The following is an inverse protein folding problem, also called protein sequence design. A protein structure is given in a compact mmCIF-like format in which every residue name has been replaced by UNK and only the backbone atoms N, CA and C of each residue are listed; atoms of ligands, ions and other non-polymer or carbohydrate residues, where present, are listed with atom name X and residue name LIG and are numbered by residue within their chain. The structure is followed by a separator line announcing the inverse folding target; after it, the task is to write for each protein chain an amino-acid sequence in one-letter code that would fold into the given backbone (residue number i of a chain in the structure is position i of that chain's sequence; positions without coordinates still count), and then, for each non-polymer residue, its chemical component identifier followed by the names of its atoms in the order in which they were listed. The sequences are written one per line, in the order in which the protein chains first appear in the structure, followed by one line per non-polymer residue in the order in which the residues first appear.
data_IF_216395314122
#
_entry.id   IF_216395314122
#
_cell.length_a   1.000
_cell.length_b   1.000
_cell.length_c   1.000
_cell.angle_alpha   90.00
_cell.angle_beta   90.00
_cell.angle_gamma   90.00
#
_symmetry.space_group_name_H-M   'P 1'
#
loop_
_entity.id
_entity.type
_entity.pdbx_description
1 polymer ?
#
# COMPACT_ATOMS: atom_id res chain seq x y z
N UNK A 1 -19.10 9.70 26.69
CA UNK A 1 -18.74 8.37 25.93
C UNK A 1 -17.81 8.47 24.77
N UNK A 2 -16.79 8.09 24.89
CA UNK A 2 -15.87 8.65 23.60
C UNK A 2 -16.22 8.23 22.12
N UNK A 3 -16.48 8.81 20.79
CA UNK A 3 -16.53 8.60 20.08
C UNK A 3 -15.29 7.73 19.44
N UNK A 4 -15.24 6.30 19.24
CA UNK A 4 -14.43 5.59 18.42
C UNK A 4 -14.06 6.15 17.31
N UNK A 5 -12.95 7.16 16.86
CA UNK A 5 -12.37 7.27 15.63
C UNK A 5 -12.26 6.37 14.95
N UNK A 6 -12.66 6.02 13.74
CA UNK A 6 -12.27 4.80 13.20
C UNK A 6 -10.74 4.89 12.64
N UNK A 7 -10.38 3.78 12.69
CA UNK A 7 -8.87 4.04 11.72
C UNK A 7 -8.75 3.95 9.98
N UNK A 8 -8.44 4.85 9.85
CA UNK A 8 -8.55 5.54 8.37
C UNK A 8 -7.53 5.80 7.64
N UNK A 9 -7.31 5.70 6.20
CA UNK A 9 -6.38 5.65 5.81
C UNK A 9 -6.82 6.60 4.24
N UNK A 10 -6.12 7.86 3.51
CA UNK A 10 -6.38 8.29 2.55
C UNK A 10 -5.52 8.45 1.90
N UNK A 11 -5.62 8.89 0.44
CA UNK A 11 -4.49 9.67 -0.46
C UNK A 11 -4.83 11.18 -0.99
N UNK A 12 -3.99 12.23 -0.23
CA UNK A 12 -4.50 13.64 -0.50
C UNK A 12 -4.73 14.09 -1.75
N UNK A 13 -3.76 13.29 -2.79
CA UNK A 13 -3.65 13.23 -4.06
C UNK A 13 -4.17 13.10 -4.84
N UNK A 14 -5.21 12.05 -4.12
CA UNK A 14 -6.32 11.24 -5.20
C UNK A 14 -7.83 12.19 -5.36
N UNK A 15 -8.05 13.31 -6.31
CA UNK A 15 -8.85 13.83 -6.57
C UNK A 15 -10.01 12.95 -6.92
N UNK A 16 -11.28 13.24 -5.91
CA UNK A 16 -12.51 12.74 -6.53
C UNK A 16 -12.34 10.95 -6.57
N UNK A 17 -11.33 10.64 -6.13
CA UNK A 17 -10.47 9.18 -5.84
C UNK A 17 -10.05 8.55 -6.94
N UNK A 18 -9.27 9.65 -7.48
CA UNK A 18 -8.66 9.16 -9.08
C UNK A 18 -7.34 9.77 -8.54
N UNK A 19 -6.43 8.54 -9.16
CA UNK A 19 -5.02 8.18 -9.22
C UNK A 19 -4.39 9.54 -9.72
N UNK A 20 -3.26 10.26 -9.19
CA UNK A 20 -2.39 11.24 -10.10
C UNK A 20 -1.98 10.00 -11.43
N UNK A 21 -1.73 10.79 -12.47
CA UNK A 21 -1.06 10.56 -13.76
C UNK A 21 0.49 10.36 -13.45
N UNK A 22 1.17 10.93 -12.59
CA UNK A 22 2.58 10.58 -12.13
C UNK A 22 3.07 9.25 -11.56
N UNK A 23 1.72 8.70 -11.03
CA UNK A 23 1.66 7.52 -9.84
C UNK A 23 1.77 6.44 -11.15
N UNK A 24 1.44 6.58 -12.34
CA UNK A 24 0.97 5.64 -13.28
C UNK A 24 2.13 5.22 -14.33
N UNK A 25 2.77 4.19 -14.50
CA UNK A 25 4.07 3.81 -15.66
C UNK A 25 4.35 4.21 -16.72
N UNK A 26 3.51 5.21 -17.48
CA UNK A 26 3.23 6.52 -18.59
C UNK A 26 4.04 8.33 -18.08
N UNK A 27 3.35 7.86 -16.63
CA UNK A 27 3.87 9.29 -15.96
C UNK A 27 3.16 10.74 -16.79
N UNK A 28 3.36 11.69 -16.39
CA UNK A 28 3.41 12.84 -16.90
C UNK A 28 4.88 13.83 -16.73
N UNK A 29 5.61 14.43 -17.79
CA UNK A 29 6.36 15.33 -17.47
C UNK A 29 7.70 13.92 -17.67
N UNK A 30 8.66 14.50 -16.84
CA UNK A 30 9.51 13.81 -15.87
C UNK A 30 8.94 12.86 -14.69
N UNK A 31 7.86 12.79 -14.57
CA UNK A 31 7.41 11.89 -13.68
C UNK A 31 6.78 10.64 -13.55
N UNK A 32 7.03 9.66 -13.32
CA UNK A 32 6.61 8.29 -13.80
C UNK A 32 6.57 7.62 -12.72
N UNK A 33 5.80 6.24 -12.36
CA UNK A 33 6.34 5.58 -11.20
C UNK A 33 6.21 5.88 -9.53
N UNK A 34 5.79 7.34 -9.48
CA UNK A 34 5.75 8.03 -8.12
C UNK A 34 4.44 7.58 -7.14
N UNK A 35 5.00 6.79 -6.50
CA UNK A 35 4.19 6.19 -5.48
C UNK A 35 3.40 7.85 -4.37
N UNK A 36 1.66 7.63 -4.51
CA UNK A 36 0.86 8.55 -3.77
C UNK A 36 1.26 8.88 -2.91
N UNK A 37 1.12 10.17 -1.94
CA UNK A 37 1.22 10.44 -0.73
C UNK A 37 0.05 10.06 -0.19
N UNK A 38 0.18 9.10 1.28
CA UNK A 38 -0.80 8.50 2.08
C UNK A 38 -0.59 9.02 3.43
N UNK A 39 -1.65 8.97 4.06
CA UNK A 39 -2.19 9.36 5.22
C UNK A 39 -3.24 8.45 6.32
N UNK A 40 -2.85 8.21 7.22
CA UNK A 40 -3.33 7.70 7.95
C UNK A 40 -4.23 8.38 9.59
N UNK A 41 -4.99 7.51 10.17
CA UNK A 41 -5.40 8.72 11.51
C UNK A 41 -6.18 7.26 12.73
N UNK A 42 -5.98 7.80 13.75
CA UNK A 42 -6.75 6.78 14.55
C UNK A 42 -6.65 5.01 14.90
N UNK A 43 -4.96 5.04 14.51
CA UNK A 43 -4.39 4.13 14.72
C UNK A 43 -4.68 3.25 15.97
N UNK A 44 -5.06 2.32 16.09
CA UNK A 44 -5.66 1.43 17.09
C UNK A 44 -4.97 1.42 18.11
N UNK A 45 -4.69 1.05 19.14
CA UNK A 45 -4.24 0.83 20.66
C UNK A 45 -3.60 0.12 20.28
N UNK A 46 -2.55 -0.40 21.05
CA UNK A 46 -1.65 -1.76 21.00
C UNK A 46 -0.90 -1.85 19.79
N UNK A 47 -0.96 -1.40 18.41
CA UNK A 47 -0.39 -1.61 17.10
C UNK A 47 0.79 -1.43 17.47
N UNK A 48 1.84 -2.21 17.15
CA UNK A 48 3.48 -1.98 17.38
C UNK A 48 3.96 -1.66 15.50
N UNK A 49 3.53 -2.18 14.98
CA UNK A 49 3.77 -2.02 13.35
C UNK A 49 2.90 -1.76 12.74
N UNK A 50 2.67 -1.46 11.37
CA UNK A 50 1.79 -1.62 10.54
C UNK A 50 2.33 -1.88 8.77
N UNK A 51 1.43 -2.14 8.03
CA UNK A 51 1.76 -3.45 6.72
C UNK A 51 0.94 -2.39 5.76
N UNK A 52 1.01 -1.71 4.85
CA UNK A 52 0.17 -1.53 3.36
C UNK A 52 0.68 -2.72 2.16
N UNK A 53 -0.40 -3.04 1.36
CA UNK A 53 -0.68 -3.47 0.27
C UNK A 53 -1.48 -2.69 -0.44
N UNK A 54 -0.55 -2.74 -1.36
CA UNK A 54 -1.86 -1.69 -2.80
C UNK A 54 -1.78 -2.67 -4.11
N UNK A 55 -3.55 -2.96 -4.56
CA UNK A 55 -3.31 -3.78 -5.59
C UNK A 55 -4.67 -3.52 -6.52
N UNK A 56 -4.25 -3.77 -7.84
CA UNK A 56 -5.70 -3.70 -8.56
C UNK A 56 -6.48 -4.66 -8.40
N UNK A 57 -7.40 -4.40 -8.26
CA UNK A 57 -8.56 -5.58 -7.85
C UNK A 57 -9.82 -6.06 -9.17
N UNK A 58 -9.20 -5.23 -10.19
CA UNK A 58 -9.75 -5.56 -11.73
C UNK A 58 -9.63 -6.49 -12.08
N UNK A 59 -8.28 -6.44 -12.48
CA UNK A 59 -7.23 -7.04 -12.98
C UNK A 59 -7.39 -8.57 -13.33
N UNK A 60 -7.90 -8.86 -14.71
CA UNK A 60 -7.77 -10.08 -14.96
C UNK A 60 -6.48 -10.66 -15.95
N UNK A 61 -5.95 -11.52 -15.59
CA UNK A 61 -5.01 -12.06 -15.98
C UNK A 61 -5.10 -12.79 -17.66
N UNK A 62 -4.07 -13.03 -18.31
CA UNK A 62 -4.12 -13.25 -20.16
C UNK A 62 -4.56 -14.98 -20.12
N UNK A 63 -5.30 -15.62 -19.19
CA UNK A 63 -5.89 -16.51 -18.75
C UNK A 63 -7.75 -16.44 -18.55
N UNK A 64 -8.11 -15.15 -18.43
CA UNK A 64 -9.06 -14.62 -17.90
C UNK A 64 -9.86 -14.81 -16.72
N UNK A 65 -9.18 -15.05 -15.76
CA UNK A 65 -9.12 -15.62 -14.27
C UNK A 65 -8.63 -13.69 -13.63
N UNK A 66 -9.87 -13.30 -12.73
CA UNK A 66 -9.56 -12.53 -12.06
C UNK A 66 -8.49 -12.57 -10.86
N UNK A 67 -7.77 -11.54 -10.67
CA UNK A 67 -6.57 -12.06 -10.29
C UNK A 67 -6.08 -10.37 -9.09
N UNK A 68 -5.46 -9.92 -8.05
CA UNK A 68 -5.89 -9.11 -7.69
C UNK A 68 -4.05 -8.72 -7.83
N UNK A 69 -3.83 -7.97 -8.54
CA UNK A 69 -2.64 -7.45 -8.52
C UNK A 69 -1.85 -6.64 -7.97
N UNK A 70 -0.31 -6.81 -7.23
CA UNK A 70 -0.12 -6.49 -6.35
C UNK A 70 1.07 -5.10 -7.12
N UNK A 71 0.43 -3.84 -6.64
CA UNK A 71 1.44 -2.96 -7.01
C UNK A 71 2.46 -2.26 -5.93
N UNK A 72 1.87 -2.24 -4.63
CA UNK A 72 3.04 -2.51 -3.51
C UNK A 72 2.95 -2.53 -2.53
N UNK A 73 3.76 -3.04 -1.59
CA UNK A 73 3.87 -3.91 -0.09
C UNK A 73 5.17 -3.23 0.47
N UNK A 74 4.51 -2.68 1.29
CA UNK A 74 5.52 -1.90 2.44
C UNK A 74 5.26 -2.74 3.56
N UNK A 75 5.99 -3.30 4.52
CA UNK A 75 5.99 -3.96 6.17
C UNK A 75 6.67 -2.80 7.32
N UNK A 76 6.11 -3.40 8.20
CA UNK A 76 7.32 -2.64 9.55
C UNK A 76 6.91 -1.29 9.87
N UNK A 77 6.00 -0.29 8.96
CA UNK A 77 5.84 0.79 9.06
C UNK A 77 5.78 1.12 10.87
N UNK A 78 6.75 2.36 11.39
CA UNK A 78 6.63 2.60 12.58
C UNK A 78 4.91 3.36 13.24
N UNK A 79 4.30 3.29 14.18
CA UNK A 79 3.43 3.74 14.78
C UNK A 79 3.48 5.39 14.86
N UNK A 80 4.59 5.74 14.76
CA UNK A 80 5.13 7.07 14.97
C UNK A 80 4.90 7.96 13.49
N UNK A 81 4.49 7.20 12.71
CA UNK A 81 4.52 7.71 10.87
C UNK A 81 3.39 8.17 11.28
N UNK A 82 2.50 9.12 10.50
CA UNK A 82 0.99 9.51 9.80
C UNK A 82 0.82 9.32 8.41
N UNK A 83 1.77 8.87 7.53
CA UNK A 83 1.61 8.55 6.17
C UNK A 83 3.24 8.07 5.73
N UNK A 84 3.18 7.97 4.57
CA UNK A 84 4.25 7.77 3.47
C UNK A 84 3.83 9.20 2.53
N UNK A 85 5.10 9.85 2.61
CA UNK A 85 5.19 11.07 1.44
C UNK A 85 5.11 10.66 -0.01
N UNK A 86 4.48 11.39 -0.61
CA UNK A 86 4.85 11.35 -2.08
C UNK A 86 6.00 10.73 -3.09
N UNK A 87 6.60 9.76 -3.55
CA UNK A 87 7.72 9.49 -3.64
C UNK A 87 8.71 8.80 -2.97
N UNK A 88 7.76 8.33 -1.70
CA UNK A 88 8.52 7.52 -0.67
C UNK A 88 9.10 6.14 -1.23
N UNK A 89 8.34 5.73 -2.15
CA UNK A 89 9.02 4.63 -2.49
C UNK A 89 10.36 4.25 -3.43
N UNK A 90 11.90 3.74 -3.07
CA UNK A 90 13.03 3.46 -3.67
C UNK A 90 13.45 4.44 -3.32
N UNK A 91 13.51 5.58 -2.59
CA UNK A 91 14.12 6.17 -1.85
C UNK A 91 15.46 5.62 -0.96
N UNK A 92 14.96 4.57 -0.53
CA UNK A 92 16.33 4.07 0.35
C UNK A 92 15.54 4.17 1.77
N UNK A 93 14.82 5.28 2.36
CA UNK A 93 14.49 5.34 3.34
C UNK A 93 13.96 4.01 4.14
N UNK A 94 14.56 3.08 4.11
CA UNK A 94 14.46 2.11 4.91
C UNK A 94 14.56 2.66 6.58
N UNK A 95 14.91 3.69 6.74
CA UNK A 95 15.45 4.29 8.62
C UNK A 95 13.89 3.93 9.29
N UNK A 96 14.07 3.72 10.07
CA UNK A 96 13.32 2.99 11.32
C UNK A 96 12.47 1.46 10.78
N UNK A 97 13.08 0.77 9.94
CA UNK A 97 12.82 -0.57 10.34
C UNK A 97 11.35 -0.93 9.06
N UNK A 98 11.58 0.11 8.34
CA UNK A 98 10.29 -0.13 7.34
C UNK A 98 11.08 -0.68 5.97
N UNK A 99 10.32 -1.21 5.44
CA UNK A 99 11.06 -2.01 4.28
C UNK A 99 9.83 -2.61 3.04
N UNK A 100 10.26 -2.45 2.05
CA UNK A 100 9.80 -2.82 0.69
C UNK A 100 9.45 -3.90 0.45
N UNK A 101 8.35 -4.79 0.09
CA UNK A 101 8.59 -6.42 -0.20
C UNK A 101 8.19 -6.15 -1.97
N UNK A 102 8.48 -7.48 -2.28
CA UNK A 102 8.58 -7.73 -3.51
C UNK A 102 6.70 -7.29 -4.13
N UNK A 103 6.60 -6.51 -5.46
CA UNK A 103 5.33 -6.89 -5.95
C UNK A 103 5.42 -7.90 -6.77
N UNK A 104 4.30 -7.38 -7.80
CA UNK A 104 3.91 -8.75 -9.11
C UNK A 104 4.93 -8.84 -10.20
N UNK A 105 5.56 -7.69 -10.26
CA UNK A 105 6.82 -7.29 -11.24
C UNK A 105 8.41 -7.76 -10.68
N UNK A 106 8.19 -8.11 -9.69
CA UNK A 106 9.05 -8.70 -8.61
C UNK A 106 10.36 -7.73 -7.97
N UNK A 107 9.74 -6.49 -8.37
CA UNK A 107 10.65 -5.63 -7.52
C UNK A 107 9.77 -4.73 -6.43
N UNK A 108 10.26 -4.24 -5.52
CA UNK A 108 10.60 -3.86 -3.95
C UNK A 108 10.39 -2.37 -4.14
N UNK A 109 9.51 -1.94 -5.05
CA UNK A 109 9.19 -0.15 -4.97
C UNK A 109 7.62 -0.65 -5.69
N UNK A 110 6.68 0.85 -5.81
CA UNK A 110 6.12 0.92 -6.43
C UNK A 110 5.86 0.93 -8.07
N UNK A 111 5.15 0.14 -8.26
CA UNK A 111 4.97 0.05 -10.08
C UNK A 111 3.04 0.30 -10.01
N UNK A 112 3.11 1.94 -11.09
CA UNK A 112 1.86 2.29 -10.83
C UNK A 112 0.99 1.39 -12.00
N UNK A 113 -0.32 1.76 -12.25
CA UNK A 113 -0.87 1.33 -13.45
C UNK A 113 -0.75 2.13 -14.45
N UNK A 114 -0.97 1.03 -15.56
CA UNK A 114 -0.65 1.49 -17.21
C UNK A 114 -2.15 1.61 -17.32
N UNK A 115 -2.12 3.06 -19.17
CA UNK A 115 -3.06 3.15 -19.57
C UNK A 115 -4.32 1.88 -20.13
N UNK A 116 -3.72 0.92 -20.03
CA UNK A 116 -4.84 -0.46 -19.98
C UNK A 116 -5.77 -0.54 -19.07
N UNK A 117 -5.35 -0.17 -17.87
CA UNK A 117 -6.31 -0.07 -16.41
C UNK A 117 -6.93 0.81 -16.28
N UNK A 118 -7.43 1.34 -17.66
CA UNK A 118 -7.95 2.85 -17.14
C UNK A 118 -9.56 2.26 -16.95
N UNK A 119 -10.18 2.77 -15.81
CA UNK A 119 -11.30 1.96 -15.18
C UNK A 119 -11.22 1.49 -13.59
N UNK A 120 -9.95 0.95 -14.26
CA UNK A 120 -9.70 -0.32 -12.47
C UNK A 120 -9.41 0.42 -11.65
N UNK A 121 -10.03 -0.55 -10.02
CA UNK A 121 -9.90 -0.02 -8.62
C UNK A 121 -8.67 -0.51 -8.43
N UNK A 122 -7.85 0.57 -7.48
CA UNK A 122 -6.68 0.21 -7.16
C UNK A 122 -7.34 0.22 -5.52
N UNK A 123 -7.10 -0.62 -4.84
CA UNK A 123 -6.94 -1.11 -3.72
C UNK A 123 -5.90 -0.50 -2.28
N UNK A 124 -5.78 0.27 -1.75
CA UNK A 124 -4.77 0.41 -0.60
C UNK A 124 -5.69 0.28 0.63
N UNK A 125 -4.48 -0.91 1.30
CA UNK A 125 -5.44 -1.86 2.29
C UNK A 125 -4.14 -1.52 3.30
N UNK A 126 -4.36 -0.87 4.34
CA UNK A 126 -3.26 -1.28 5.09
C UNK A 126 -3.84 -1.44 6.89
N UNK A 127 -2.84 -2.76 7.33
CA UNK A 127 -3.23 -3.14 8.59
C UNK A 127 -2.27 -2.96 9.83
N UNK A 128 -2.78 -2.40 11.35
CA UNK A 128 -2.23 -2.38 12.40
C UNK A 128 -2.38 -3.96 12.62
N UNK A 129 -0.87 -3.60 13.20
CA UNK A 129 -0.39 -5.38 13.79
C UNK A 129 0.25 -5.37 15.13
N UNK A 130 -0.33 -6.17 15.99
CA UNK A 130 0.64 -6.32 17.79
C UNK A 130 1.82 -6.56 17.46
N UNK A 131 2.46 -6.68 16.68
CA UNK A 131 3.86 -7.67 16.48
C UNK A 131 4.68 -6.73 15.47
N UNK A 132 6.00 -6.80 15.14
CA UNK A 132 6.88 -6.67 13.95
C UNK A 132 6.95 -7.72 12.95
N UNK A 133 6.94 -7.94 12.15
CA UNK A 133 7.30 -8.60 11.43
C UNK A 133 8.70 -8.97 10.53
N UNK A 134 9.23 -10.21 11.50
CA UNK A 134 9.97 -11.03 10.79
C UNK A 134 10.20 -11.31 9.63
N UNK A 135 11.34 -11.32 8.44
CA UNK A 135 11.19 -12.24 7.35
C UNK A 135 12.79 -12.39 7.20
N UNK A 136 12.84 -13.89 6.94
CA UNK A 136 14.13 -14.51 6.47
C UNK A 136 14.38 -13.92 5.33
N UNK A 137 13.44 -13.88 4.66
CA UNK A 137 14.10 -13.76 3.15
C UNK A 137 12.89 -12.38 2.46
N UNK A 138 12.96 -12.11 1.59
CA UNK A 138 12.23 -11.15 0.93
C UNK A 138 10.96 -11.48 0.45
N UNK A 139 10.35 -10.38 1.19
CA UNK A 139 9.02 -9.95 1.77
C UNK A 139 7.84 -9.90 0.23
N UNK A 140 7.26 -11.15 0.49
CA UNK A 140 6.18 -10.69 -0.84
C UNK A 140 4.45 -10.80 0.01
N UNK A 141 3.57 -10.44 -0.73
CA UNK A 141 2.22 -10.54 -0.32
C UNK A 141 1.72 -11.59 0.37
N UNK A 142 1.91 -12.43 -0.37
CA UNK A 142 1.51 -14.19 -0.03
C UNK A 142 2.27 -14.32 1.69
N UNK A 143 3.51 -14.12 1.81
CA UNK A 143 4.24 -14.11 2.97
C UNK A 143 3.86 -12.84 4.15
N UNK A 144 3.43 -12.32 3.29
CA UNK A 144 2.89 -10.88 4.75
C UNK A 144 1.90 -11.51 5.44
N UNK A 145 0.25 -11.57 4.18
CA UNK A 145 -0.61 -12.31 4.60
C UNK A 145 -0.56 -13.53 5.52
N UNK A 146 0.21 -14.03 5.51
CA UNK A 146 0.66 -15.92 6.08
C UNK A 146 0.95 -15.11 7.68
N UNK A 147 2.50 -14.22 7.45
CA UNK A 147 2.75 -13.93 8.88
C UNK A 147 2.27 -12.50 9.31
N UNK A 148 0.99 -12.15 8.85
CA UNK A 148 0.17 -11.13 10.16
C UNK A 148 -1.16 -11.76 10.35
N UNK A 149 -1.39 -13.48 9.86
CA UNK A 149 -2.69 -14.23 10.41
C UNK A 149 -2.43 -14.20 11.94
N UNK A 150 -3.21 -13.85 12.54
CA UNK A 150 -3.87 -13.49 14.06
C UNK A 150 -3.05 -11.88 14.89
N UNK A 151 -2.20 -11.64 14.23
CA UNK A 151 -1.69 -10.32 14.78
C UNK A 151 -2.43 -8.73 14.66
N UNK A 152 -3.30 -9.16 13.31
CA UNK A 152 -3.99 -7.60 12.89
C UNK A 152 -4.95 -7.60 13.79
N UNK A 153 -4.71 -6.26 14.38
CA UNK A 153 -5.71 -5.46 15.62
C UNK A 153 -6.27 -4.37 14.83
N UNK A 154 -6.12 -3.72 13.48
CA UNK A 154 -7.29 -3.38 12.90
C UNK A 154 -7.15 -2.96 11.32
N UNK A 155 -7.50 -2.93 10.70
CA UNK A 155 -8.08 -2.48 9.43
C UNK A 155 -8.39 -1.04 8.95
N UNK A 156 -7.89 -0.48 7.95
CA UNK A 156 -7.83 0.77 6.79
C UNK A 156 -7.68 0.69 5.39
N UNK A 157 -9.24 0.50 4.67
CA UNK A 157 -9.06 0.50 2.96
C UNK A 157 -9.22 1.81 2.90
N UNK A 158 -8.82 2.11 1.53
CA UNK A 158 -8.70 3.41 0.61
C UNK A 158 -9.08 3.15 -0.68
N UNK A 159 -9.57 3.01 -1.85
CA UNK A 159 -9.51 2.80 -3.05
C UNK A 159 -9.66 3.95 -4.09
N UNK A 160 -9.03 3.52 -5.17
CA UNK A 160 -8.88 4.67 -6.41
C UNK A 160 -8.80 3.94 -7.13
N UNK A 161 -9.44 4.70 -8.22
CA UNK A 161 -9.31 4.60 -9.66
C UNK A 161 -8.58 4.70 -10.34
N UNK A 162 -8.24 4.40 -11.73
CA UNK A 162 -7.52 4.88 -12.85
C UNK A 162 -8.01 5.60 -14.01
#
# INVERSE_FOLDING_TARGET
MATSTEFTLASPACDNGKLPKYCTQEGVGTKWDVSPPLEWHNVPPKTKSMALVVQDIDFVDPKGCEVALTHWVVVNIPVTMKGLPQGFSGTGEEEGGIEEGLNDWKVRVWRGPKMANYGDTFQFRLYALDDHMHFHNQVTRAKLLDAMAGHVVGEAVFTATF
#
